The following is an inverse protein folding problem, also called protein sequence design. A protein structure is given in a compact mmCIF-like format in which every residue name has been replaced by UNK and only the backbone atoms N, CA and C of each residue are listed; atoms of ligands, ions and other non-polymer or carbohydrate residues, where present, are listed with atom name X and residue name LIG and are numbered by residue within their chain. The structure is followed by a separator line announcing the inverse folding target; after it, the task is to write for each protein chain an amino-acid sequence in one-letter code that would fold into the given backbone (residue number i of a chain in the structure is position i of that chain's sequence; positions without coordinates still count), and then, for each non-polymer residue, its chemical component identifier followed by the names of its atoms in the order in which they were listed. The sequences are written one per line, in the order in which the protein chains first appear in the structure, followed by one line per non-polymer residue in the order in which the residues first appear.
data_IF_386469772296
#
_entry.id   IF_386469772296
#
_cell.length_a   1.000
_cell.length_b   1.000
_cell.length_c   1.000
_cell.angle_alpha   90.00
_cell.angle_beta   90.00
_cell.angle_gamma   90.00
#
_symmetry.space_group_name_H-M   'P 1'
#
loop_
_entity.id
_entity.type
_entity.pdbx_description
1 polymer ?
#
# COMPACT_ATOMS: atom_id res chain seq x y z
N UNK A 1 -6.52 7.07 8.95
CA UNK A 1 -5.71 7.53 10.15
C UNK A 1 -5.42 8.76 11.03
N UNK A 2 -5.62 7.94 12.48
CA UNK A 2 -5.67 8.63 13.60
C UNK A 2 -4.68 9.49 14.22
N UNK A 3 -4.96 11.24 14.23
CA UNK A 3 -3.91 11.95 13.91
C UNK A 3 -2.80 12.09 15.74
N UNK A 4 -3.76 11.48 16.91
CA UNK A 4 -3.01 11.01 18.18
C UNK A 4 -2.33 10.32 17.85
N UNK A 5 -2.57 8.88 17.44
CA UNK A 5 -1.74 8.19 17.48
C UNK A 5 -0.73 8.25 16.82
N UNK A 6 -0.94 8.44 15.41
CA UNK A 6 0.30 8.84 14.48
C UNK A 6 1.34 9.82 15.39
N UNK A 7 1.00 10.70 15.82
CA UNK A 7 1.76 11.85 17.02
C UNK A 7 2.49 11.62 18.03
N UNK A 8 1.94 10.27 18.50
CA UNK A 8 2.41 9.76 19.57
C UNK A 8 3.61 8.53 19.46
N UNK A 9 3.06 8.11 18.18
CA UNK A 9 4.46 7.53 17.39
C UNK A 9 5.66 8.38 17.48
N UNK A 10 5.60 9.35 16.71
CA UNK A 10 6.44 10.21 16.24
C UNK A 10 7.04 10.72 17.31
N UNK A 11 6.37 11.19 18.36
CA UNK A 11 7.05 11.56 19.82
C UNK A 11 8.15 11.13 20.23
N UNK A 12 7.77 9.16 20.29
CA UNK A 12 8.70 8.21 20.87
C UNK A 12 9.98 8.22 20.37
N UNK A 13 10.34 8.80 19.44
CA UNK A 13 11.47 9.44 18.72
C UNK A 13 12.00 10.70 18.31
N UNK A 14 10.99 11.34 18.02
CA UNK A 14 11.65 13.04 17.73
C UNK A 14 11.22 13.91 18.85
N UNK A 15 11.91 14.58 19.77
CA UNK A 15 11.63 14.86 21.35
C UNK A 15 11.37 17.21 21.01
N UNK A 16 11.44 17.00 19.70
CA UNK A 16 11.41 18.86 19.32
C UNK A 16 10.12 19.05 19.17
N UNK A 17 9.51 19.84 20.30
CA UNK A 17 7.90 20.53 20.20
C UNK A 17 8.06 21.46 19.02
N UNK A 18 9.09 21.99 18.61
CA UNK A 18 8.68 22.88 17.39
C UNK A 18 8.09 21.88 15.74
N UNK A 19 9.25 20.88 15.54
CA UNK A 19 8.93 19.88 14.38
C UNK A 19 7.69 19.51 14.85
N UNK A 20 7.30 18.85 16.35
CA UNK A 20 6.05 18.16 16.44
C UNK A 20 4.91 18.72 15.90
N UNK A 21 5.18 20.31 16.71
CA UNK A 21 3.62 21.04 16.04
C UNK A 21 3.45 21.38 14.76
N UNK A 22 4.55 21.31 14.12
CA UNK A 22 4.34 21.60 12.50
C UNK A 22 4.27 20.61 11.76
N UNK A 23 4.34 19.33 12.20
CA UNK A 23 3.52 17.74 11.27
C UNK A 23 2.37 17.99 11.95
N UNK A 24 1.91 18.20 13.36
CA UNK A 24 0.52 18.26 13.72
C UNK A 24 -0.34 19.24 12.98
N UNK A 25 0.17 20.30 12.72
CA UNK A 25 -0.77 21.44 12.07
C UNK A 25 -0.74 21.54 10.31
N UNK A 26 0.97 20.24 10.17
CA UNK A 26 0.23 19.57 8.62
C UNK A 26 -0.57 18.21 8.48
N UNK A 27 -0.56 17.87 9.17
CA UNK A 27 -2.35 16.63 9.42
C UNK A 27 -3.60 17.41 9.45
N UNK A 28 -3.66 18.47 10.29
CA UNK A 28 -4.91 19.60 10.21
C UNK A 28 -5.01 20.16 9.44
N UNK A 29 -4.25 20.67 8.63
CA UNK A 29 -4.56 21.22 7.35
C UNK A 29 -5.62 20.89 6.18
N UNK A 30 -6.68 21.53 6.79
CA UNK A 30 -7.89 21.28 5.74
C UNK A 30 -8.05 21.27 4.19
N UNK A 31 -9.08 20.44 3.55
CA UNK A 31 -9.23 20.37 2.21
C UNK A 31 -10.20 21.86 2.03
N UNK A 32 -9.64 22.32 1.13
CA UNK A 32 -10.71 23.23 0.20
C UNK A 32 -10.90 22.48 -0.68
N UNK A 33 -11.88 22.26 -0.96
CA UNK A 33 -13.10 21.72 -1.82
C UNK A 33 -14.24 23.09 -2.14
N UNK A 34 -14.35 22.95 -3.51
CA UNK A 34 -15.39 24.19 -3.90
C UNK A 34 -15.18 25.47 -3.03
N UNK A 35 -14.22 25.73 -2.58
CA UNK A 35 -13.98 27.19 -1.97
C UNK A 35 -14.57 27.02 -0.36
N UNK A 36 -15.03 25.71 0.25
CA UNK A 36 -15.17 25.98 1.54
C UNK A 36 -13.70 24.96 2.11
N UNK A 37 -13.12 25.19 3.52
CA UNK A 37 -11.91 24.61 4.02
C UNK A 37 -12.46 23.95 4.75
N UNK A 38 -12.74 22.83 4.62
CA UNK A 38 -13.16 21.40 5.63
C UNK A 38 -12.27 20.94 6.92
N UNK A 39 -11.92 21.30 8.13
CA UNK A 39 -11.40 20.69 8.94
C UNK A 39 -10.75 19.04 9.06
N UNK A 40 -9.85 18.63 8.27
CA UNK A 40 -9.96 17.04 8.28
C UNK A 40 -10.10 16.75 10.20
N UNK A 41 -10.86 15.66 10.36
CA UNK A 41 -10.71 14.95 11.33
C UNK A 41 -9.92 13.54 11.69
N UNK A 42 -9.54 13.46 10.24
CA UNK A 42 -8.73 11.86 10.23
C UNK A 42 -8.00 11.81 8.57
N UNK A 43 -6.95 11.26 8.99
CA UNK A 43 -6.30 10.66 7.36
C UNK A 43 -5.12 11.90 7.23
N UNK A 44 -4.12 11.54 6.55
CA UNK A 44 -3.47 12.69 6.28
C UNK A 44 -2.97 13.26 4.74
N UNK A 45 -2.68 14.24 4.39
CA UNK A 45 -2.91 14.75 2.71
C UNK A 45 -2.43 13.37 1.98
N UNK A 46 -3.78 13.45 1.01
CA UNK A 46 -2.93 12.47 -0.10
C UNK A 46 -2.45 13.24 -1.01
N UNK A 47 -1.13 13.04 -0.90
CA UNK A 47 -0.21 13.83 -2.26
C UNK A 47 0.61 14.29 -1.34
N UNK A 48 0.83 15.10 -0.45
CA UNK A 48 2.01 15.36 0.69
C UNK A 48 3.22 14.71 0.50
N UNK A 49 4.12 15.44 0.36
CA UNK A 49 5.61 14.71 0.58
C UNK A 49 6.04 13.95 1.76
N UNK A 50 5.52 14.49 2.89
CA UNK A 50 5.67 13.79 4.18
C UNK A 50 4.23 12.45 4.29
N UNK A 51 3.77 12.28 3.72
CA UNK A 51 2.49 11.51 3.87
C UNK A 51 2.75 9.80 3.35
N UNK A 52 3.55 9.37 2.83
CA UNK A 52 4.00 7.92 3.07
C UNK A 52 4.51 7.47 3.98
N UNK A 53 6.16 8.77 4.49
CA UNK A 53 6.96 8.02 5.61
C UNK A 53 5.76 8.44 6.53
N UNK A 54 4.66 8.97 6.84
CA UNK A 54 4.48 9.09 8.30
C UNK A 54 3.21 7.96 8.05
N UNK A 55 2.63 7.17 6.87
CA UNK A 55 1.98 5.93 6.81
C UNK A 55 2.80 4.84 6.88
N UNK A 56 3.93 4.57 7.04
CA UNK A 56 5.75 3.92 7.01
C UNK A 56 5.69 3.76 9.07
N UNK A 57 5.63 5.23 9.65
CA UNK A 57 5.93 4.68 10.88
C UNK A 57 4.62 4.87 11.69
N UNK A 58 3.34 4.78 11.81
CA UNK A 58 2.44 4.17 11.95
C UNK A 58 2.74 2.91 11.85
N UNK A 59 2.75 2.15 10.93
CA UNK A 59 2.25 0.87 10.34
C UNK A 59 3.68 0.10 11.01
N UNK A 60 4.78 0.48 11.45
CA UNK A 60 6.14 -0.16 12.36
C UNK A 60 5.87 -0.30 13.31
N UNK A 61 4.28 -0.11 14.15
CA UNK A 61 4.08 -0.78 15.36
C UNK A 61 3.53 -2.16 14.78
N UNK A 62 2.70 -1.91 13.72
CA UNK A 62 2.23 -3.52 12.72
C UNK A 62 3.39 -4.57 12.53
N UNK A 63 4.68 -3.89 12.44
CA UNK A 63 5.50 -4.81 11.56
C UNK A 63 6.05 -5.39 13.06
N UNK A 64 6.75 -4.67 13.90
CA UNK A 64 7.30 -5.05 15.60
C UNK A 64 6.60 -6.11 16.07
N UNK A 65 4.87 -5.73 16.49
CA UNK A 65 4.02 -7.01 16.42
C UNK A 65 4.18 -8.54 15.49
N UNK A 66 4.42 -8.75 14.66
CA UNK A 66 4.79 -9.85 13.85
C UNK A 66 5.96 -9.94 14.00
N UNK A 67 6.94 -9.08 14.05
CA UNK A 67 8.48 -9.56 14.61
C UNK A 67 8.48 -10.49 15.86
N UNK A 68 7.80 -9.82 16.76
CA UNK A 68 7.84 -9.71 18.13
C UNK A 68 7.15 -11.64 18.02
N UNK A 69 6.10 -11.96 17.41
CA UNK A 69 5.44 -13.38 17.46
C UNK A 69 6.38 -14.17 16.47
N UNK A 70 7.53 -13.91 15.52
CA UNK A 70 8.07 -14.59 15.28
C UNK A 70 7.14 -15.16 13.83
N UNK A 71 6.51 -14.32 13.28
CA UNK A 71 5.66 -14.48 12.08
C UNK A 71 6.90 -14.09 10.78
N UNK A 72 6.80 -14.64 9.59
CA UNK A 72 7.32 -13.90 8.27
C UNK A 72 6.19 -13.21 7.43
N UNK A 73 6.82 -12.15 6.95
CA UNK A 73 6.04 -11.21 6.48
C UNK A 73 7.05 -10.24 5.52
N UNK A 74 5.80 -9.71 4.56
CA UNK A 74 6.72 -8.74 3.71
C UNK A 74 5.67 -7.58 3.52
N UNK A 75 5.56 -6.74 3.76
CA UNK A 75 4.91 -5.39 3.61
C UNK A 75 5.19 -4.41 2.52
N UNK A 76 4.50 -3.78 1.74
CA UNK A 76 4.82 -2.67 0.92
C UNK A 76 3.75 -1.78 1.49
N UNK A 77 4.09 -0.26 1.50
CA UNK A 77 3.02 0.64 2.24
C UNK A 77 2.08 -0.24 2.30
N UNK A 78 0.49 0.03 2.14
CA UNK A 78 -0.42 -0.57 3.14
C UNK A 78 -0.76 -2.16 2.82
N UNK A 79 0.08 -2.23 1.71
CA UNK A 79 -0.34 -4.10 1.11
C UNK A 79 1.12 -5.03 1.88
N UNK A 80 0.79 -5.64 3.26
CA UNK A 80 1.12 -6.74 3.38
C UNK A 80 0.98 -8.25 3.51
N UNK A 81 1.64 -8.77 3.16
CA UNK A 81 1.59 -10.38 2.89
C UNK A 81 2.31 -11.01 4.50
N UNK A 82 1.21 -11.80 5.29
CA UNK A 82 1.75 -12.54 5.98
C UNK A 82 2.31 -14.48 5.72
N UNK A 83 3.11 -15.02 5.91
CA UNK A 83 3.21 -16.29 5.25
C UNK A 83 3.24 -17.19 6.33
N UNK A 84 2.62 -18.21 6.31
CA UNK A 84 1.92 -19.52 7.46
C UNK A 84 2.31 -20.49 6.44
N UNK A 85 2.18 -21.97 7.32
CA UNK A 85 2.00 -23.42 7.25
C UNK A 85 0.61 -23.45 7.26
N UNK A 86 -0.35 -23.15 7.57
CA UNK A 86 -1.62 -24.03 7.21
C UNK A 86 -2.89 -22.61 7.29
N UNK A 87 -3.74 -22.80 6.26
CA UNK A 87 -5.31 -22.21 6.29
C UNK A 87 -5.75 -21.79 7.44
N UNK A 88 -5.45 -22.59 8.41
CA UNK A 88 -6.17 -22.39 10.12
C UNK A 88 -5.60 -21.26 10.36
N UNK A 89 -4.15 -21.30 10.22
CA UNK A 89 -3.35 -20.40 10.68
C UNK A 89 -3.52 -19.24 10.62
N UNK A 90 -3.37 -18.83 9.43
CA UNK A 90 -3.92 -17.85 8.82
C UNK A 90 -4.95 -17.14 9.33
N UNK A 91 -6.15 -17.97 9.04
CA UNK A 91 -7.26 -17.13 9.49
C UNK A 91 -6.83 -16.57 11.02
N UNK A 92 -6.13 -17.57 11.59
CA UNK A 92 -6.50 -17.09 13.11
C UNK A 92 -5.41 -15.94 13.15
N UNK A 93 -4.38 -15.67 12.29
CA UNK A 93 -3.59 -14.70 12.45
C UNK A 93 -4.10 -12.97 11.97
N UNK A 94 -4.91 -13.38 10.47
CA UNK A 94 -5.85 -12.92 10.24
C UNK A 94 -6.50 -11.69 11.11
N UNK A 95 -7.49 -12.88 11.64
CA UNK A 95 -8.32 -12.15 12.70
C UNK A 95 -7.76 -11.62 13.86
N UNK A 96 -6.32 -12.25 14.29
CA UNK A 96 -5.63 -11.31 15.24
C UNK A 96 -4.99 -10.07 14.83
N UNK A 97 -4.88 -9.87 13.53
CA UNK A 97 -4.02 -8.17 13.02
C UNK A 97 -5.37 -7.82 12.79
N UNK A 98 -6.41 -8.05 12.10
CA UNK A 98 -7.36 -7.06 12.28
C UNK A 98 -7.79 -6.62 14.03
N UNK A 99 -7.94 -7.20 14.67
CA UNK A 99 -8.58 -6.85 16.01
C UNK A 99 -6.99 -6.17 16.89
N UNK A 100 -5.50 -6.28 16.50
CA UNK A 100 -4.51 -5.19 16.21
C UNK A 100 -4.87 -4.05 16.01
N UNK A 101 -5.35 -3.93 14.60
CA UNK A 101 -5.34 -2.97 14.25
C UNK A 101 -6.41 -1.83 14.08
N UNK A 102 -8.07 -2.49 14.69
CA UNK A 102 -8.61 -1.77 15.19
C UNK A 102 -8.19 -1.26 16.39
N UNK A 103 -7.99 -1.95 17.24
CA UNK A 103 -7.51 -1.68 18.90
C UNK A 103 -6.54 -0.34 18.92
N UNK A 104 -5.92 -0.98 18.83
CA UNK A 104 -4.60 -0.11 18.70
C UNK A 104 -3.78 1.02 18.08
N UNK A 105 -4.51 0.69 16.56
CA UNK A 105 -3.99 1.83 15.22
C UNK A 105 -5.33 2.27 14.83
N UNK A 106 -6.59 1.68 15.01
CA UNK A 106 -7.84 2.42 14.91
C UNK A 106 -7.82 2.46 13.01
N UNK A 107 -7.67 1.39 12.65
CA UNK A 107 -7.66 1.28 11.12
C UNK A 107 -8.45 0.38 10.58
N UNK A 108 -9.16 0.80 9.78
CA UNK A 108 -10.36 -0.51 9.27
C UNK A 108 -9.47 -1.49 8.22
N UNK A 109 -9.57 -2.62 7.82
CA UNK A 109 -8.84 -3.89 6.71
C UNK A 109 -10.22 -3.48 6.04
N UNK A 110 -9.42 -3.46 4.31
CA UNK A 110 -10.40 -4.13 3.55
C UNK A 110 -10.21 -5.11 3.48
N UNK A 111 -11.71 -5.78 4.08
CA UNK A 111 -12.10 -6.85 4.01
C UNK A 111 -12.19 -7.74 2.40
N UNK A 112 -12.27 -6.54 1.57
CA UNK A 112 -12.82 -7.42 0.40
C UNK A 112 -11.35 -7.79 -0.62
N UNK A 113 -10.15 -6.81 -0.04
CA UNK A 113 -9.25 -7.45 -0.21
C UNK A 113 -8.03 -8.20 0.34
N UNK A 114 -8.06 -9.00 1.23
CA UNK A 114 -7.49 -9.32 2.67
C UNK A 114 -8.61 -10.74 2.63
N UNK A 115 -7.78 -11.57 2.01
CA UNK A 115 -7.89 -12.84 2.00
C UNK A 115 -7.12 -14.30 2.60
N UNK A 116 -6.98 -15.12 2.86
CA UNK A 116 -6.32 -16.46 3.44
C UNK A 116 -6.11 -17.15 2.02
N UNK A 117 -5.21 -17.00 1.25
CA UNK A 117 -5.24 -17.96 0.21
C UNK A 117 -3.81 -18.44 0.28
N UNK A 118 -3.64 -19.32 -0.93
CA UNK A 118 -2.23 -20.15 -1.09
C UNK A 118 -1.48 -18.85 -1.54
N UNK A 119 -0.20 -18.79 -1.68
CA UNK A 119 0.49 -17.90 -2.67
C UNK A 119 0.91 -17.81 -3.68
N UNK A 120 0.04 -18.52 -4.53
CA UNK A 120 0.51 -18.72 -5.98
C UNK A 120 -1.38 -18.45 -6.53
N UNK A 121 -2.16 -18.11 -5.42
CA UNK A 121 -3.42 -17.33 -5.83
C UNK A 121 -3.35 -16.14 -5.92
N UNK A 122 -2.57 -15.69 -4.90
CA UNK A 122 -2.28 -14.08 -4.46
C UNK A 122 -0.94 -13.62 -5.38
N UNK A 123 -1.92 -12.43 -5.96
CA UNK A 123 -0.79 -11.71 -6.56
C UNK A 123 -0.11 -9.90 -5.33
N UNK A 124 0.66 -9.90 -5.63
CA UNK A 124 1.54 -9.24 -4.77
C UNK A 124 2.33 -8.17 -6.03
N UNK A 125 2.12 -6.93 -6.01
CA UNK A 125 2.81 -5.79 -6.39
C UNK A 125 2.89 -6.04 -8.30
N UNK A 126 1.88 -7.21 -8.62
CA UNK A 126 1.82 -6.66 -10.16
C UNK A 126 2.88 -8.46 -10.21
N UNK A 127 2.84 -9.13 -9.33
CA UNK A 127 3.81 -10.61 -9.87
C UNK A 127 2.42 -12.03 -8.90
N UNK A 128 2.90 -13.12 -9.38
CA UNK A 128 2.23 -13.90 -8.62
C UNK A 128 3.16 -15.28 -8.55
N UNK A 129 3.11 -15.91 -7.53
CA UNK A 129 4.15 -17.16 -7.78
C UNK A 129 3.50 -18.40 -8.31
N UNK A 130 4.56 -19.10 -8.93
CA UNK A 130 3.92 -20.26 -9.73
C UNK A 130 3.63 -21.63 -8.36
N UNK A 131 3.21 -22.97 -8.74
CA UNK A 131 2.63 -23.89 -7.80
C UNK A 131 3.98 -24.78 -7.15
N UNK A 132 4.71 -24.79 -7.60
CA UNK A 132 6.04 -26.18 -7.91
C UNK A 132 6.91 -25.37 -6.11
N UNK A 133 7.45 -26.60 -5.71
CA UNK A 133 7.81 -26.70 -4.67
C UNK A 133 9.15 -25.51 -4.68
N UNK A 134 9.92 -24.98 -5.28
CA UNK A 134 10.86 -24.27 -5.79
C UNK A 134 10.01 -22.87 -6.63
N UNK A 135 9.14 -21.76 -5.56
CA UNK A 135 7.97 -20.98 -6.60
C UNK A 135 8.76 -20.09 -7.55
N UNK A 136 8.57 -20.33 -8.96
CA UNK A 136 8.99 -19.19 -9.19
C UNK A 136 8.26 -17.82 -9.55
N UNK A 137 8.71 -16.78 -10.07
CA UNK A 137 7.83 -15.91 -10.28
C UNK A 137 7.34 -15.46 -11.10
N UNK A 138 5.72 -14.86 -11.35
CA UNK A 138 5.72 -15.16 -12.91
C UNK A 138 4.55 -13.77 -12.38
N UNK A 139 4.50 -12.61 -13.73
CA UNK A 139 3.91 -11.56 -14.28
C UNK A 139 1.98 -11.60 -13.94
N UNK A 140 1.47 -11.47 -13.10
CA UNK A 140 -0.21 -11.27 -12.50
C UNK A 140 -0.57 -10.85 -14.02
N UNK A 141 -1.90 -11.85 -14.41
CA UNK A 141 -2.89 -11.39 -15.47
C UNK A 141 -3.69 -10.28 -15.40
N UNK A 142 -3.30 -9.74 -14.44
CA UNK A 142 -3.93 -8.00 -14.35
C UNK A 142 -3.54 -6.55 -14.66
N UNK A 143 -1.52 -6.99 -14.64
CA UNK A 143 -0.89 -6.19 -14.99
C UNK A 143 -0.22 -6.62 -16.25
N UNK A 144 -0.23 -7.84 -16.98
CA UNK A 144 -0.36 -8.07 -18.31
C UNK A 144 -1.58 -7.63 -19.04
N UNK A 145 -2.69 -7.48 -18.79
CA UNK A 145 -3.71 -6.62 -19.12
C UNK A 145 -3.63 -5.29 -19.46
N UNK A 146 -3.16 -4.35 -18.18
CA UNK A 146 -2.67 -3.05 -18.34
C UNK A 146 -2.21 -2.92 -18.98
N UNK A 147 -0.98 -3.55 -19.41
CA UNK A 147 0.31 -3.56 -20.70
C UNK A 147 -0.59 -3.54 -21.81
N UNK A 148 -1.10 -4.59 -22.11
CA UNK A 148 -2.17 -4.44 -23.46
C UNK A 148 -2.78 -3.72 -23.42
N UNK A 149 -3.58 -3.08 -22.42
CA UNK A 149 -4.95 -2.28 -22.86
C UNK A 149 -4.32 -0.92 -23.04
N UNK A 150 -2.94 -0.48 -22.65
CA UNK A 150 -1.95 0.51 -22.81
C UNK A 150 -1.49 0.59 -23.78
N UNK A 151 -1.02 -0.81 -24.84
CA UNK A 151 -0.77 -0.88 -25.56
C UNK A 151 -1.12 -0.66 -27.09
N UNK A 152 -2.87 -1.33 -26.44
CA UNK A 152 -4.04 -1.38 -27.54
C UNK A 152 -4.38 0.16 -27.47
N UNK A 153 -4.32 1.12 -26.74
CA UNK A 153 -4.78 2.72 -26.66
C UNK A 153 -3.68 3.46 -27.84
N UNK A 154 -2.26 3.02 -27.51
CA UNK A 154 -1.33 3.66 -28.07
C UNK A 154 -1.62 3.67 -29.95
N UNK A 155 -1.30 2.16 -29.75
CA UNK A 155 -1.90 1.35 -31.29
C UNK A 155 -3.33 2.15 -32.15
N UNK A 156 -4.39 2.59 -31.20
CA UNK A 156 -5.14 3.03 -31.64
C UNK A 156 -5.08 4.46 -32.36
N UNK A 157 -4.03 5.01 -31.08
CA UNK A 157 -4.01 6.48 -31.80
C UNK A 157 -2.56 6.31 -32.79
N UNK A 158 -2.06 5.79 -33.27
CA UNK A 158 -0.98 5.51 -34.06
C UNK A 158 -1.57 5.63 -35.64
N UNK A 159 -2.65 4.88 -35.62
CA UNK A 159 -3.50 5.20 -36.64
C UNK A 159 -3.05 6.81 -37.63
N UNK A 160 -2.30 6.26 -39.20
CA UNK A 160 -2.07 7.22 -39.76
C UNK A 160 -0.66 8.19 -39.71
N UNK A 161 0.14 7.20 -38.36
CA UNK A 161 1.69 8.16 -38.14
C UNK A 161 2.54 7.29 -38.98
N UNK A 162 3.81 7.76 -39.36
CA UNK A 162 4.78 7.32 -39.65
C UNK A 162 4.97 6.01 -38.63
N UNK A 163 5.84 4.55 -39.13
CA UNK A 163 5.79 3.85 -38.32
C UNK A 163 7.20 3.90 -36.95
N UNK A 164 7.87 4.85 -37.50
CA UNK A 164 9.22 5.14 -36.89
C UNK A 164 8.72 6.06 -35.30
N UNK A 165 7.51 6.96 -35.43
CA UNK A 165 6.85 7.63 -34.58
C UNK A 165 6.26 6.88 -33.79
N UNK A 166 6.01 5.87 -34.17
CA UNK A 166 4.87 4.50 -33.45
C UNK A 166 5.79 3.56 -32.45
N UNK A 167 7.05 3.52 -32.83
CA UNK A 167 7.88 3.20 -32.44
C UNK A 167 8.96 3.43 -31.33
N UNK A 168 8.60 5.04 -31.25
CA UNK A 168 9.01 5.74 -30.48
C UNK A 168 8.48 6.20 -29.20
N UNK A 169 6.87 6.00 -29.54
CA UNK A 169 6.40 6.38 -29.32
C UNK A 169 5.83 5.05 -27.77
N UNK A 170 6.07 3.80 -28.30
CA UNK A 170 5.69 2.33 -27.63
C UNK A 170 7.01 1.88 -26.44
N UNK A 171 8.33 2.15 -27.46
CA UNK A 171 9.70 2.11 -26.59
C UNK A 171 9.64 2.64 -24.82
N UNK A 172 9.30 3.58 -24.58
CA UNK A 172 9.09 3.84 -23.49
C UNK A 172 8.28 3.32 -22.58
N UNK A 173 7.26 2.56 -23.13
CA UNK A 173 6.22 1.92 -22.24
C UNK A 173 6.53 0.23 -21.71
N UNK A 174 7.79 -0.18 -22.96
CA UNK A 174 8.07 -1.18 -23.19
C UNK A 174 9.57 -1.77 -22.26
N UNK A 175 10.24 -0.57 -21.91
CA UNK A 175 11.70 -0.35 -21.21
C UNK A 175 11.48 -0.04 -19.58
#
# INVERSE_FOLDING_TARGET
VNHDILMACIERRVKDKCVLRLIRRYLEAGVMSGGVVSPRQEGTPQGGPLSPLLSNILLDELDRELERRGHRFVRYADDANIYVRSPRAGERVLASVERFLNQRLKLTVNQKKSRVARAWKCDYLGYGMSWHQQPRLRVATTSLGRLRDRLAELLRGARGRKMTNTIERINPVLR
#
